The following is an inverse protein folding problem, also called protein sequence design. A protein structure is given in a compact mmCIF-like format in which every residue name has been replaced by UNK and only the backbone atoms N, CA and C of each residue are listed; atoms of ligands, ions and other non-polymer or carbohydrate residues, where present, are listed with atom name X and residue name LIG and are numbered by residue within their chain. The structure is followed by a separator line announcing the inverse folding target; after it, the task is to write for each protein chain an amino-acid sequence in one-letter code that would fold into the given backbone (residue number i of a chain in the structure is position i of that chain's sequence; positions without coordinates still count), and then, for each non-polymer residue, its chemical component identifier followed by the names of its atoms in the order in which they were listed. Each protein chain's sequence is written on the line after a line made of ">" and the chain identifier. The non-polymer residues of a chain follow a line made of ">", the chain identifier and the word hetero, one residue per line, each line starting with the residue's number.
data_IF_856964388986
#
_entry.id   IF_856964388986
#
_cell.length_a   1.000
_cell.length_b   1.000
_cell.length_c   1.000
_cell.angle_alpha   90.00
_cell.angle_beta   90.00
_cell.angle_gamma   90.00
#
_symmetry.space_group_name_H-M   'P 1'
#
loop_
_entity.id
_entity.type
_entity.pdbx_description
1 polymer ?
#
# COMPACT_ATOMS: atom_id res chain seq x y z
N UNK A 1 -4.35 -9.60 26.08
CA UNK A 1 -3.58 -9.13 25.23
C UNK A 1 -3.80 -9.34 23.59
N UNK A 2 -3.98 -8.46 22.90
CA UNK A 2 -3.90 -8.44 21.26
C UNK A 2 -2.68 -8.32 20.92
N UNK A 3 -2.13 -9.93 19.80
CA UNK A 3 -1.07 -10.05 19.37
C UNK A 3 -1.07 -8.94 18.14
N UNK A 4 -0.20 -8.18 17.59
CA UNK A 4 0.14 -6.86 16.57
C UNK A 4 0.20 -8.52 15.66
N UNK A 5 -0.84 -8.49 14.40
CA UNK A 5 0.34 -9.33 13.23
C UNK A 5 0.62 -7.86 12.11
N UNK A 6 1.93 -8.05 12.64
CA UNK A 6 2.71 -6.98 11.87
C UNK A 6 3.58 -7.67 10.07
N UNK A 7 3.50 -7.09 9.49
CA UNK A 7 3.97 -7.96 8.24
C UNK A 7 5.27 -6.82 7.32
N UNK A 8 6.00 -7.24 7.66
CA UNK A 8 7.23 -6.09 7.02
C UNK A 8 7.66 -6.71 5.83
N UNK A 9 7.66 -5.64 4.48
CA UNK A 9 8.03 -6.09 3.11
C UNK A 9 7.43 -7.13 2.32
N UNK A 10 6.27 -7.20 1.81
CA UNK A 10 6.26 -8.35 1.23
C UNK A 10 5.52 -8.03 -0.28
N UNK A 11 5.14 -7.08 -0.67
CA UNK A 11 4.85 -6.37 -1.71
C UNK A 11 5.28 -7.08 -3.10
N UNK A 12 6.56 -7.66 -2.73
CA UNK A 12 7.70 -8.39 -3.86
C UNK A 12 7.20 -10.18 -3.76
N UNK A 13 6.18 -10.44 -3.21
CA UNK A 13 5.55 -11.49 -2.88
C UNK A 13 4.37 -12.07 -2.89
N UNK A 14 3.33 -10.68 -2.80
CA UNK A 14 1.84 -10.89 -2.78
C UNK A 14 1.36 -10.44 -4.54
N UNK A 15 0.89 -11.39 -4.96
CA UNK A 15 0.00 -10.71 -6.21
C UNK A 15 -1.37 -10.72 -6.34
N UNK A 16 -2.38 -10.99 -5.11
CA UNK A 16 -3.29 -10.79 -5.06
C UNK A 16 -3.95 -10.50 -3.36
N UNK A 17 -3.68 -8.29 -3.08
CA UNK A 17 -3.71 -8.16 -1.82
C UNK A 17 -4.98 -8.44 -1.32
N UNK A 18 -6.15 -8.98 -2.32
CA UNK A 18 -7.87 -8.77 -1.63
C UNK A 18 -7.73 -9.86 -0.88
N UNK A 19 -7.08 -10.64 -1.55
CA UNK A 19 -7.18 -12.21 -1.08
C UNK A 19 -6.17 -12.97 0.01
N UNK A 20 -5.39 -11.92 0.33
CA UNK A 20 -4.44 -11.83 1.51
C UNK A 20 -5.07 -11.23 2.86
N UNK A 21 -5.68 -10.18 2.21
CA UNK A 21 -6.46 -9.72 3.43
C UNK A 21 -7.36 -10.47 3.11
N UNK A 22 -8.25 -11.02 2.91
CA UNK A 22 -9.44 -11.83 3.41
C UNK A 22 -9.12 -13.09 4.00
N UNK A 23 -7.49 -13.61 3.88
CA UNK A 23 -6.94 -14.57 4.37
C UNK A 23 -6.60 -14.50 6.08
N UNK A 24 -6.16 -13.23 5.83
CA UNK A 24 -5.75 -12.48 7.23
C UNK A 24 -6.81 -12.35 8.33
N UNK A 25 -7.77 -11.48 8.09
CA UNK A 25 -9.29 -11.28 8.07
C UNK A 25 -10.06 -12.84 9.36
N UNK A 26 -9.35 -13.94 8.50
CA UNK A 26 -10.22 -15.14 8.58
C UNK A 26 -10.53 -15.44 10.07
N UNK A 27 -10.84 -16.17 10.69
CA UNK A 27 -11.37 -16.37 11.62
C UNK A 27 -10.15 -16.75 12.81
N UNK A 28 -9.23 -18.02 12.44
CA UNK A 28 -8.11 -18.17 13.00
C UNK A 28 -7.11 -17.60 12.74
N UNK A 29 -7.22 -16.50 11.97
CA UNK A 29 -5.84 -15.44 11.92
C UNK A 29 -5.95 -14.25 12.07
N UNK A 30 -6.93 -13.38 12.64
CA UNK A 30 -7.01 -12.48 13.73
C UNK A 30 -7.99 -12.46 14.03
N UNK A 31 -7.78 -12.03 15.41
CA UNK A 31 -8.90 -12.45 16.69
C UNK A 31 -9.39 -10.52 16.78
N UNK A 32 -11.07 -10.59 16.92
CA UNK A 32 -11.75 -9.36 17.07
C UNK A 32 -11.13 -8.33 18.18
N UNK A 33 -10.86 -6.95 17.21
CA UNK A 33 -9.60 -6.07 17.60
C UNK A 33 -8.51 -6.40 17.72
N UNK A 34 -7.95 -7.14 16.82
CA UNK A 34 -6.86 -7.42 16.03
C UNK A 34 -6.35 -6.69 14.85
N UNK A 35 -4.88 -6.00 15.27
CA UNK A 35 -4.78 -5.08 14.47
C UNK A 35 -3.81 -6.04 12.93
N UNK A 36 -3.97 -5.46 11.65
CA UNK A 36 -3.47 -5.84 9.95
C UNK A 36 -2.54 -4.41 10.30
N UNK A 37 -1.25 -4.72 10.04
CA UNK A 37 -0.09 -3.69 9.52
C UNK A 37 0.74 -4.12 8.39
N UNK A 38 0.89 -3.25 7.26
CA UNK A 38 1.68 -3.54 6.45
C UNK A 38 2.34 -2.37 6.23
N UNK A 39 3.28 -2.33 5.99
CA UNK A 39 4.39 -1.34 5.96
C UNK A 39 5.76 -2.23 4.51
N UNK A 40 5.46 -0.94 3.67
CA UNK A 40 5.75 -1.60 2.51
C UNK A 40 6.67 0.51 1.70
N UNK A 41 7.69 -0.34 0.19
CA UNK A 41 8.45 0.35 -0.01
C UNK A 41 8.46 0.83 -1.57
N UNK A 42 8.03 1.54 -2.46
CA UNK A 42 8.06 1.70 -3.94
C UNK A 42 9.48 1.59 -4.33
N UNK A 43 10.50 0.76 -4.04
CA UNK A 43 11.67 1.04 -4.38
C UNK A 43 12.15 0.90 -5.84
N UNK A 44 10.82 1.04 -6.46
CA UNK A 44 11.34 0.80 -8.36
C UNK A 44 10.82 2.14 -8.66
N UNK A 45 10.33 3.14 -8.04
CA UNK A 45 9.75 4.06 -8.26
C UNK A 45 10.05 5.62 -7.44
N UNK A 46 11.63 5.38 -7.43
CA UNK A 46 12.18 7.04 -6.36
C UNK A 46 11.45 8.40 -7.52
N UNK A 47 11.16 9.21 -6.33
CA UNK A 47 10.86 10.68 -6.71
C UNK A 47 11.11 11.31 -5.96
N UNK A 48 10.58 13.02 -6.28
CA UNK A 48 11.62 13.75 -5.96
C UNK A 48 10.30 15.03 -6.13
N UNK A 49 10.29 16.04 -5.15
CA UNK A 49 9.89 17.20 -5.06
C UNK A 49 10.31 18.52 -5.62
N UNK A 50 11.74 18.20 -5.67
CA UNK A 50 11.93 19.31 -6.83
C UNK A 50 12.63 19.25 -8.43
N UNK A 51 12.76 18.22 -8.84
CA UNK A 51 13.06 17.47 -10.27
C UNK A 51 14.28 17.32 -10.32
N UNK A 52 15.04 17.50 -9.10
CA UNK A 52 16.72 16.97 -9.26
C UNK A 52 17.07 15.92 -9.73
N UNK A 53 16.43 14.79 -9.65
CA UNK A 53 16.74 13.39 -10.37
C UNK A 53 16.18 13.67 -11.96
N UNK A 54 16.68 13.85 -13.23
CA UNK A 54 16.56 13.66 -14.42
C UNK A 54 16.33 11.99 -15.03
N UNK A 55 15.88 11.70 -15.72
CA UNK A 55 15.52 10.79 -16.78
C UNK A 55 16.84 9.86 -17.38
N UNK A 56 17.55 10.87 -17.10
CA UNK A 56 19.22 10.38 -17.26
C UNK A 56 20.19 10.36 -16.41
N UNK A 57 19.80 10.43 -15.19
CA UNK A 57 20.54 10.32 -13.91
C UNK A 57 20.49 8.94 -13.63
N UNK A 58 21.20 8.18 -13.54
CA UNK A 58 21.70 6.56 -13.00
C UNK A 58 20.77 6.00 -12.12
N UNK A 59 21.00 6.60 -11.09
CA UNK A 59 19.05 6.30 -10.11
C UNK A 59 17.80 5.82 -11.25
N UNK A 60 17.57 6.69 -12.04
CA UNK A 60 16.39 6.77 -12.37
C UNK A 60 15.97 5.97 -13.46
N UNK A 61 17.35 5.49 -14.13
CA UNK A 61 17.37 4.54 -15.69
C UNK A 61 17.43 3.23 -14.47
N UNK A 62 18.25 2.94 -13.73
CA UNK A 62 18.28 1.79 -12.92
C UNK A 62 16.94 1.44 -12.17
N UNK A 63 16.18 2.40 -11.64
CA UNK A 63 14.35 2.40 -11.44
C UNK A 63 13.60 1.66 -12.15
N UNK A 64 13.93 2.59 -13.68
CA UNK A 64 12.78 1.97 -14.74
C UNK A 64 13.49 0.12 -15.22
N UNK A 65 14.85 0.18 -15.19
CA UNK A 65 15.73 -1.03 -15.30
C UNK A 65 14.41 -2.29 -14.02
N UNK A 66 14.16 -2.02 -12.53
CA UNK A 66 13.79 -2.90 -11.82
C UNK A 66 12.46 -3.08 -11.54
N UNK A 67 11.82 -1.98 -12.32
CA UNK A 67 10.55 -1.64 -12.53
C UNK A 67 9.83 -3.04 -13.82
N UNK A 68 11.13 -2.93 -14.67
CA UNK A 68 10.55 -3.63 -15.96
C UNK A 68 10.79 -5.28 -15.51
N UNK A 69 12.14 -5.54 -14.51
CA UNK A 69 11.91 -6.74 -14.49
C UNK A 69 10.81 -7.35 -13.16
N UNK A 70 10.62 -6.63 -12.30
CA UNK A 70 9.50 -6.48 -11.30
C UNK A 70 8.09 -7.18 -12.35
N UNK A 71 7.57 -6.54 -13.27
CA UNK A 71 6.68 -6.75 -14.27
C UNK A 71 6.50 -7.97 -14.82
N UNK A 72 8.19 -8.46 -15.62
CA UNK A 72 8.31 -9.67 -15.88
C UNK A 72 8.14 -10.42 -14.86
N UNK A 73 8.76 -10.38 -13.39
CA UNK A 73 8.19 -11.64 -12.90
C UNK A 73 6.48 -11.57 -12.10
N UNK A 74 5.87 -10.85 -12.33
CA UNK A 74 4.67 -10.91 -11.89
C UNK A 74 4.35 -10.16 -10.85
N UNK A 75 5.14 -9.19 -9.83
CA UNK A 75 4.48 -8.29 -9.38
C UNK A 75 4.23 -7.39 -9.61
N UNK A 76 3.38 -6.23 -9.41
CA UNK A 76 3.02 -5.00 -9.63
C UNK A 76 2.55 -4.42 -8.51
N UNK A 77 4.14 -3.68 -8.30
CA UNK A 77 4.58 -2.63 -7.23
C UNK A 77 3.41 -1.36 -7.14
N UNK A 78 2.18 -1.25 -8.14
CA UNK A 78 1.52 -0.09 -7.99
C UNK A 78 0.10 0.78 -7.81
N UNK A 79 0.01 0.06 -6.58
CA UNK A 79 -1.14 0.35 -5.66
C UNK A 79 -1.69 0.49 -4.38
N UNK A 80 -0.68 0.64 -3.62
CA UNK A 80 -0.60 0.75 -2.35
C UNK A 80 -1.63 1.82 -2.03
N UNK A 81 -2.06 2.76 -2.76
CA UNK A 81 -3.16 3.79 -2.47
C UNK A 81 -4.69 2.98 -2.28
N UNK A 82 -4.65 1.70 -3.08
CA UNK A 82 -6.01 1.08 -3.18
C UNK A 82 -6.09 0.22 -1.56
N UNK A 83 -5.13 -0.23 -1.51
CA UNK A 83 -4.96 -0.96 0.01
C UNK A 83 -6.10 -0.74 1.22
N UNK A 84 -6.41 0.41 1.16
CA UNK A 84 -6.91 1.15 2.28
C UNK A 84 -8.78 0.90 1.83
N UNK A 85 -9.25 1.02 0.53
CA UNK A 85 -10.43 0.40 -0.04
C UNK A 85 -10.42 -0.83 0.28
N UNK A 86 -9.87 -1.47 0.13
CA UNK A 86 -9.72 -3.43 0.17
C UNK A 86 -9.76 -3.45 1.77
N UNK A 87 -9.19 -2.95 2.83
CA UNK A 87 -9.38 -3.37 3.76
C UNK A 87 -10.64 -2.46 4.25
N UNK A 88 -11.52 -1.61 3.70
CA UNK A 88 -12.62 -0.75 4.54
C UNK A 88 -13.87 -2.26 3.33
N UNK A 89 -13.63 -2.90 2.19
CA UNK A 89 -14.48 -3.60 1.67
C UNK A 89 -14.39 -4.64 2.19
N UNK A 90 -13.38 -5.30 2.76
CA UNK A 90 -13.06 -6.41 4.17
C UNK A 90 -13.67 -6.02 5.37
N UNK A 91 -13.90 -5.15 5.80
CA UNK A 91 -14.95 -4.99 7.33
C UNK A 91 -13.91 -4.80 7.97
N UNK A 92 -12.56 -3.90 7.53
CA UNK A 92 -11.81 -3.74 8.44
C UNK A 92 -12.43 -2.33 9.29
N UNK A 93 -12.01 -1.65 10.33
CA UNK A 93 -12.62 -0.36 10.89
C UNK A 93 -11.16 0.62 11.53
N UNK A 94 -11.43 1.75 11.65
CA UNK A 94 -10.24 2.06 11.43
C UNK A 94 -8.86 2.12 10.94
N UNK A 95 -9.72 2.06 9.87
CA UNK A 95 -8.50 2.06 7.91
C UNK A 95 -7.11 3.02 8.23
N UNK A 96 -6.18 3.21 7.98
CA UNK A 96 -5.61 4.30 7.72
C UNK A 96 -4.39 4.33 6.86
N UNK A 97 -4.30 4.85 5.77
CA UNK A 97 -3.06 4.95 4.78
C UNK A 97 -1.82 5.86 5.86
N UNK A 98 -0.61 5.63 5.39
CA UNK A 98 0.25 6.95 6.12
C UNK A 98 1.10 6.89 4.87
N UNK A 99 2.16 8.27 4.49
CA UNK A 99 2.63 7.64 3.17
C UNK A 99 3.96 9.02 4.26
N UNK A 100 5.16 7.92 3.76
CA UNK A 100 6.14 8.65 4.49
C UNK A 100 7.50 8.56 3.02
N UNK A 101 8.24 9.73 3.79
CA UNK A 101 9.40 9.62 2.57
C UNK A 101 10.62 8.99 3.20
N UNK A 102 11.63 8.20 2.29
CA UNK A 102 12.66 7.76 2.61
C UNK A 102 13.78 8.48 1.86
N UNK A 103 14.61 9.24 2.25
CA UNK A 103 15.87 9.93 1.45
C UNK A 103 16.53 8.97 0.87
N UNK A 104 17.13 8.70 -0.18
CA UNK A 104 17.97 8.19 -1.13
C UNK A 104 19.58 8.36 -0.61
N UNK A 105 19.60 9.20 0.00
CA UNK A 105 20.84 9.64 0.68
C UNK A 105 20.86 10.88 1.60
N UNK A 106 21.98 11.52 2.57
CA UNK A 106 21.55 12.17 3.34
C UNK A 106 21.89 13.96 2.94
N UNK A 107 20.57 14.25 1.79
CA UNK A 107 20.51 15.42 1.48
C UNK A 107 19.49 16.13 2.21
N UNK A 108 18.61 15.49 3.33
CA UNK A 108 17.56 16.49 3.62
C UNK A 108 18.57 16.99 4.67
N UNK A 109 17.79 18.47 4.85
CA UNK A 109 18.07 19.40 6.46
C UNK A 109 17.79 18.98 7.59
N UNK A 110 16.72 18.28 7.70
CA UNK A 110 16.23 17.98 8.78
C UNK A 110 17.03 16.71 9.18
N UNK A 111 17.42 16.57 10.66
CA UNK A 111 18.62 15.81 11.03
C UNK A 111 18.05 14.26 11.12
N UNK A 112 16.57 14.05 11.21
CA UNK A 112 15.84 12.45 11.54
C UNK A 112 15.86 12.08 10.13
N UNK A 113 15.52 12.68 8.84
CA UNK A 113 15.77 12.80 7.46
C UNK A 113 16.73 12.56 6.84
N UNK A 114 18.05 13.41 7.53
CA UNK A 114 19.54 12.96 7.16
C UNK A 114 19.88 11.37 7.86
N UNK A 115 19.71 11.58 8.75
CA UNK A 115 19.91 10.01 9.36
C UNK A 115 19.72 8.88 8.64
N UNK A 116 17.75 8.85 8.72
CA UNK A 116 17.25 7.69 7.36
C UNK A 116 17.89 8.06 5.99
N UNK A 117 18.72 9.07 5.56
CA UNK A 117 19.10 9.14 3.94
C UNK A 117 20.55 8.53 3.77
N UNK A 118 21.17 8.61 4.98
CA UNK A 118 22.41 7.78 5.62
C UNK A 118 22.40 6.48 5.52
N UNK A 119 21.75 6.05 6.40
CA UNK A 119 21.12 4.26 6.35
C UNK A 119 20.46 3.87 5.10
N UNK A 120 19.50 4.74 4.54
CA UNK A 120 19.57 4.37 3.02
C UNK A 120 20.73 4.03 1.93
N UNK A 121 20.78 4.98 1.93
CA UNK A 121 22.78 5.36 1.04
C UNK A 121 23.59 3.72 1.67
N UNK A 122 23.70 3.46 2.46
CA UNK A 122 24.46 2.14 2.97
C UNK A 122 23.60 0.97 2.33
N UNK A 123 21.91 0.97 2.61
CA UNK A 123 21.60 -0.46 2.15
C UNK A 123 21.43 -0.43 0.33
N UNK A 124 21.56 0.63 -0.03
CA UNK A 124 21.13 0.85 -1.66
C UNK A 124 22.89 0.37 -2.12
N UNK A 125 23.95 1.09 -1.87
CA UNK A 125 25.36 0.92 -2.26
C UNK A 125 25.46 -0.72 -2.71
N UNK A 126 25.11 -1.33 -1.80
CA UNK A 126 25.49 -3.11 -1.87
C UNK A 126 24.53 -3.69 -2.46
N UNK A 127 23.01 -3.34 -2.17
CA UNK A 127 21.71 -3.95 -2.90
C UNK A 127 21.53 -4.31 -4.32
N UNK A 128 22.16 -3.29 -4.99
CA UNK A 128 22.19 -2.69 -6.58
C UNK A 128 23.59 -4.07 -7.18
N UNK A 129 24.54 -4.52 -6.99
CA UNK A 129 25.21 -5.44 -7.34
C UNK A 129 24.50 -6.95 -7.11
N UNK A 130 24.06 -6.81 -6.24
CA UNK A 130 23.72 -8.34 -5.47
C UNK A 130 21.99 -8.48 -6.59
N UNK A 131 21.57 -7.53 -7.10
CA UNK A 131 20.39 -7.49 -8.25
C UNK A 131 20.68 -7.84 -9.83
N UNK A 132 22.30 -7.15 -9.80
CA UNK A 132 22.63 -7.34 -11.22
C UNK A 132 22.65 -8.99 -11.84
N UNK A 133 23.12 -9.74 -11.45
CA UNK A 133 23.23 -11.49 -12.17
C UNK A 133 21.83 -11.96 -12.16
N UNK A 134 20.57 -11.53 -11.97
CA UNK A 134 19.49 -12.18 -12.10
C UNK A 134 18.75 -11.32 -13.37
N UNK A 135 19.15 -10.35 -13.31
CA UNK A 135 18.55 -9.69 -14.16
C UNK A 135 19.00 -9.63 -15.83
N UNK A 136 20.53 -10.26 -15.61
CA UNK A 136 21.26 -10.43 -16.93
C UNK A 136 20.52 -12.05 -17.43
N UNK A 137 19.96 -12.78 -16.75
CA UNK A 137 19.73 -14.17 -16.51
C UNK A 137 18.22 -14.11 -17.20
N UNK A 138 17.40 -13.44 -16.72
CA UNK A 138 16.32 -13.73 -16.62
C UNK A 138 15.61 -12.61 -17.88
N UNK A 139 16.11 -11.68 -17.82
CA UNK A 139 15.88 -10.27 -18.82
C UNK A 139 16.69 -9.82 -20.10
N UNK A 140 17.98 -10.87 -20.07
CA UNK A 140 18.44 -10.58 -21.08
C UNK A 140 19.55 -9.32 -21.12
N UNK A 141 19.48 -8.79 -19.91
CA UNK A 141 20.20 -7.05 -19.81
C UNK A 141 21.85 -7.31 -20.36
N UNK A 142 21.56 -6.24 -21.52
CA UNK A 142 22.68 -6.11 -21.95
C UNK A 142 24.62 -5.85 -20.92
N UNK A 143 25.12 -5.54 -21.19
CA UNK A 143 26.69 -5.34 -20.67
C UNK A 143 26.76 -4.03 -20.22
N UNK A 144 26.00 -2.87 -20.90
CA UNK A 144 25.60 -1.64 -20.92
C UNK A 144 24.91 -1.17 -19.75
N UNK A 145 23.86 -2.37 -19.96
CA UNK A 145 22.62 -2.14 -18.24
C UNK A 145 23.01 -2.54 -17.23
N UNK A 146 23.87 -3.57 -17.05
CA UNK A 146 24.81 -3.64 -15.82
C UNK A 146 25.53 -2.82 -15.70
N UNK A 147 26.48 -1.71 -16.30
CA UNK A 147 27.33 -0.93 -16.25
C UNK A 147 26.38 0.14 -15.33
N UNK A 148 25.20 0.54 -15.53
CA UNK A 148 24.45 1.59 -14.75
C UNK A 148 24.53 1.35 -13.46
N UNK A 149 24.58 0.18 -12.54
CA UNK A 149 24.54 -0.05 -11.70
C UNK A 149 25.89 0.30 -10.85
N UNK A 150 27.11 0.08 -11.94
CA UNK A 150 28.69 1.41 -11.21
C UNK A 150 27.89 2.87 -11.36
N UNK A 151 27.30 3.23 -12.20
CA UNK A 151 27.28 4.61 -12.44
C UNK A 151 26.04 5.35 -10.75
N UNK A 152 25.20 4.43 -10.96
CA UNK A 152 24.37 4.49 -9.97
C UNK A 152 25.12 4.70 -8.36
N UNK A 153 26.42 4.37 -8.07
CA UNK A 153 26.76 4.49 -7.00
C UNK A 153 27.66 5.97 -6.47
N UNK A 154 27.82 6.26 -8.07
CA UNK A 154 28.07 7.99 -8.01
C UNK A 154 26.48 8.94 -7.67
N UNK A 155 25.53 8.27 -8.02
CA UNK A 155 24.72 9.33 -8.02
C UNK A 155 24.00 9.43 -6.52
N UNK A 156 23.90 7.74 -6.24
CA UNK A 156 23.64 7.43 -4.57
C UNK A 156 24.25 8.26 -3.41
N UNK A 157 25.63 8.63 -3.73
CA UNK A 157 26.27 9.60 -2.71
C UNK A 157 26.41 10.84 -3.36
N UNK A 158 25.26 11.22 -4.51
CA UNK A 158 25.35 12.69 -4.92
C UNK A 158 24.07 13.55 -3.95
N UNK A 159 24.84 14.42 -3.09
CA UNK A 159 23.61 14.94 -1.99
C UNK A 159 22.76 16.29 -3.12
N UNK A 160 23.21 16.57 -4.61
CA UNK A 160 22.36 17.32 -5.28
C UNK A 160 20.90 16.50 -5.49
N UNK A 161 21.40 14.98 -5.63
CA UNK A 161 19.88 14.56 -6.36
C UNK A 161 19.00 14.53 -5.09
N UNK A 162 18.11 14.91 -5.17
CA UNK A 162 16.96 15.01 -3.65
C UNK A 162 15.74 14.08 -4.18
N UNK A 163 16.46 12.89 -4.18
CA UNK A 163 15.21 11.63 -4.83
C UNK A 163 15.10 10.99 -3.01
N UNK A 164 13.75 10.70 -3.35
CA UNK A 164 13.55 9.61 -1.96
C UNK A 164 12.22 8.34 -2.43
N UNK A 165 11.98 7.55 -1.73
CA UNK A 165 11.36 6.59 -2.08
C UNK A 165 9.82 7.05 -1.13
N UNK A 166 8.71 6.53 -1.62
CA UNK A 166 7.47 6.54 -0.74
C UNK A 166 7.79 5.46 -0.18
N UNK A 167 7.26 5.56 1.14
CA UNK A 167 7.11 4.27 2.31
C UNK A 167 5.49 4.25 2.87
N UNK A 168 5.10 3.54 2.74
CA UNK A 168 3.72 3.36 2.55
C UNK A 168 3.59 2.58 4.56
N UNK A 169 2.89 2.94 5.39
CA UNK A 169 2.21 2.29 6.20
C UNK A 169 1.03 2.53 6.60
N UNK A 170 0.18 0.97 6.31
CA UNK A 170 -1.67 0.55 5.72
C UNK A 170 -1.32 -0.25 7.34
N UNK A 171 -2.64 0.21 7.91
CA UNK A 171 -2.87 -0.55 8.79
C UNK A 171 -4.93 -0.71 8.91
N UNK A 172 -5.30 -1.55 9.75
CA UNK A 172 -6.36 -1.46 10.03
C UNK A 172 -7.32 -2.98 10.88
N UNK A 173 -8.10 -2.47 12.11
CA UNK A 173 -8.26 -3.01 13.04
C UNK A 173 -10.05 -3.81 12.49
N UNK A 174 -9.98 -5.40 12.92
CA UNK A 174 -11.08 -5.93 12.57
C UNK A 174 -11.98 -5.71 13.87
N UNK A 175 -13.02 -5.61 13.75
CA UNK A 175 -13.83 -4.71 14.22
C UNK A 175 -14.21 -5.89 15.51
N UNK A 176 -14.76 -5.14 16.57
CA UNK A 176 -15.05 -6.19 17.71
C UNK A 176 -17.04 -6.47 17.60
N UNK A 177 -17.03 -7.49 18.00
CA UNK A 177 -18.61 -8.12 17.65
C UNK A 177 -19.59 -6.76 18.12
N UNK A 178 -19.20 -6.07 18.78
CA UNK A 178 -20.29 -4.72 19.15
C UNK A 178 -20.67 -3.99 18.18
N UNK A 179 -19.01 -3.55 17.84
CA UNK A 179 -19.31 -2.10 16.08
C UNK A 179 -20.03 -2.94 15.32
N UNK A 180 -19.53 -4.02 15.05
CA UNK A 180 -20.06 -5.12 13.67
C UNK A 180 -21.98 -4.59 13.97
N UNK A 181 -22.02 -5.69 14.72
CA UNK A 181 -23.96 -5.61 15.10
C UNK A 181 -24.29 -3.78 15.42
N UNK A 182 -23.49 -2.50 15.56
CA UNK A 182 -24.01 -1.47 15.04
C UNK A 182 -23.81 -0.70 13.75
N UNK A 183 -22.53 -1.33 13.09
CA UNK A 183 -22.56 -0.69 11.48
C UNK A 183 -24.03 -1.36 10.52
N UNK A 184 -24.33 -3.24 11.19
CA UNK A 184 -25.42 -3.74 10.38
C UNK A 184 -27.04 -2.87 10.38
N UNK A 185 -26.74 -2.22 11.87
CA UNK A 185 -27.97 -1.67 12.21
C UNK A 185 -28.31 -0.65 11.41
N UNK A 186 -27.35 0.21 11.15
CA UNK A 186 -27.43 1.33 10.84
C UNK A 186 -27.57 1.15 9.26
N UNK A 187 -27.31 0.71 8.40
CA UNK A 187 -26.78 0.08 6.95
C UNK A 187 -28.34 -0.34 6.67
N UNK A 188 -28.83 -1.18 7.85
CA UNK A 188 -30.39 -1.38 7.68
C UNK A 188 -31.24 -0.04 8.02
N UNK A 189 -31.00 0.60 8.63
CA UNK A 189 -31.96 1.66 8.62
C UNK A 189 -32.01 2.72 7.44
N UNK A 190 -30.98 3.03 6.88
CA UNK A 190 -30.54 3.76 5.77
C UNK A 190 -31.61 3.58 4.67
N UNK A 191 -31.02 1.48 4.57
CA UNK A 191 -32.05 1.06 3.38
C UNK A 191 -33.60 1.19 3.42
N UNK A 192 -33.68 1.04 4.69
CA UNK A 192 -35.33 1.48 5.28
C UNK A 192 -36.09 2.84 4.56
N UNK A 193 -35.11 4.00 5.41
CA UNK A 193 -35.16 5.46 5.03
C UNK A 193 -35.06 5.59 3.48
N UNK A 194 -34.31 5.41 2.75
CA UNK A 194 -33.93 5.01 0.94
C UNK A 194 -35.52 4.57 0.67
N UNK A 195 -35.76 3.58 0.82
CA UNK A 195 -37.30 2.80 0.30
C UNK A 195 -38.52 3.21 0.69
N UNK A 196 -38.34 4.24 1.53
CA UNK A 196 -39.85 5.00 2.39
C UNK A 196 -39.44 5.99 0.95
N UNK A 197 -38.55 6.82 0.70
CA UNK A 197 -38.21 7.87 0.12
C UNK A 197 -39.02 7.67 -1.26
N UNK A 198 -38.56 6.18 -1.89
CA UNK A 198 -38.66 6.10 -2.51
C UNK A 198 -40.24 5.54 -2.87
N UNK A 199 -41.07 4.96 -2.11
CA UNK A 199 -41.96 5.05 -2.19
C UNK A 199 -43.00 6.06 -2.41
N UNK A 200 -42.69 7.45 -1.50
CA UNK A 200 -42.92 8.54 -1.43
C UNK A 200 -43.08 9.13 -2.46
N UNK A 201 -41.88 9.03 -3.36
CA UNK A 201 -41.56 9.72 -4.65
C UNK A 201 -42.63 8.67 -5.71
N UNK A 202 -42.98 7.30 -5.73
CA UNK A 202 -43.74 6.56 -6.45
C UNK A 202 -45.20 6.92 -6.40
N UNK A 203 -45.57 7.42 -4.87
CA UNK A 203 -47.22 7.85 -4.67
C UNK A 203 -47.71 6.59 -4.25
N UNK A 204 -47.05 6.07 -3.56
CA UNK A 204 -48.08 4.27 -3.45
C UNK A 204 -47.92 4.63 -1.65
N UNK A 205 -49.24 4.61 -1.42
CA UNK A 205 -49.73 4.96 0.56
C UNK A 205 -49.31 3.26 0.56
N UNK A 206 -48.85 3.34 1.83
CA UNK A 206 -48.95 2.13 2.74
C UNK A 206 -50.56 1.95 3.32
N UNK A 207 -50.65 0.41 2.36
CA UNK A 207 -52.21 0.32 2.57
C UNK A 207 -52.03 -0.01 4.03
N UNK A 208 -52.84 0.52 5.06
CA UNK A 208 -52.96 0.58 6.71
C UNK A 208 -53.78 -1.05 6.07
N UNK A 209 -53.82 -2.31 6.10
CA UNK A 209 -54.05 -3.23 6.88
C UNK A 209 -55.01 -3.23 8.08
N UNK A 210 -56.09 -2.58 8.02
CA UNK A 210 -57.37 -2.99 9.05
C UNK A 210 -57.36 -3.86 9.44
N UNK A 211 -57.01 -4.24 10.97
CA UNK A 211 -57.94 -5.47 11.54
C UNK A 211 -59.29 -5.40 11.71
N UNK A 212 -59.90 -6.09 11.24
CA UNK A 212 -61.11 -6.03 11.31
C UNK A 212 -61.46 -7.14 12.61
N UNK A 213 -61.24 -6.41 13.23
CA UNK A 213 -62.09 -7.24 14.84
C UNK A 213 -63.77 -7.22 14.09
N UNK A 214 -64.27 -8.08 14.26
CA UNK A 214 -65.76 -8.83 14.49
C UNK A 214 -66.33 -10.00 14.66
N UNK A 215 -66.72 -10.59 15.52
CA UNK A 215 -67.81 -11.45 16.00
C UNK A 215 -67.13 -13.06 15.44
#
# INVERSE_FOLDING_TARGET
>A
MSTPRLSQTITGSITDWKRYIQRCYGFSNLNLGGYLEFSDIDTAAPVSDDGTPTEDTALMKSARLCLEATVFFGSRFKDFARLEGILEEIEFVDTRIQLFKWPTDSWPRDQKHKELGYWNYENLKTSFEAFSPPFIRALGWTKEEVLVTVALRKDLGNKSVHAYYNTWSIYGTKPLRSQKSASDRSLNALAIEENIEFRFALGVEDGVVSTNENS
#
